data_IF_334559258090
#
_entry.id   IF_334559258090
#
_cell.length_a   1.000
_cell.length_b   1.000
_cell.length_c   1.000
_cell.angle_alpha   90.00
_cell.angle_beta   90.00
_cell.angle_gamma   90.00
#
_symmetry.space_group_name_H-M   'P 1'
#
loop_
_entity.id
_entity.type
_entity.pdbx_description
1 polymer ?
#
# COMPACT_ATOMS: atom_id res chain seq x y z
N UNK A 1 2.38 2.89 47.71
CA UNK A 1 3.34 1.52 47.12
C UNK A 1 1.76 1.14 45.93
N UNK A 2 0.63 1.04 47.01
CA UNK A 2 -0.40 0.28 45.86
C UNK A 2 -0.73 1.55 44.75
N UNK A 3 -0.69 3.00 44.55
CA UNK A 3 -0.77 3.52 43.87
C UNK A 3 0.20 3.45 42.68
N UNK A 4 1.03 3.14 42.74
CA UNK A 4 2.42 2.68 41.73
C UNK A 4 1.63 1.42 41.04
N UNK A 5 1.39 0.33 41.63
CA UNK A 5 1.08 -0.97 41.34
C UNK A 5 -0.47 -1.04 40.45
N UNK A 6 -1.07 0.15 41.05
CA UNK A 6 -2.49 0.39 40.42
C UNK A 6 -2.63 1.05 39.10
N UNK A 7 -1.05 2.04 39.14
CA UNK A 7 -0.89 2.91 38.02
C UNK A 7 -0.29 2.15 36.71
N UNK A 8 0.71 1.38 36.99
CA UNK A 8 1.70 0.67 36.46
C UNK A 8 0.15 -0.42 35.71
N UNK A 9 -0.66 -1.24 36.30
CA UNK A 9 -1.80 -1.75 35.71
C UNK A 9 -2.29 -1.09 34.52
N UNK A 10 -3.03 0.44 35.09
CA UNK A 10 -3.92 0.81 34.33
C UNK A 10 -2.57 1.14 32.66
N UNK A 11 -1.62 1.27 32.92
CA UNK A 11 -0.52 2.02 31.75
C UNK A 11 -0.59 0.81 30.76
N UNK A 12 -0.56 -0.67 31.69
CA UNK A 12 -0.68 -1.74 30.69
C UNK A 12 -1.83 -2.09 30.32
N UNK A 13 -2.79 -1.85 31.06
CA UNK A 13 -4.38 -2.22 29.92
C UNK A 13 -4.41 -0.91 28.38
N UNK A 14 -3.99 0.19 29.20
CA UNK A 14 -4.13 1.02 27.85
C UNK A 14 -3.30 0.71 26.70
N UNK A 15 -2.08 -0.04 26.99
CA UNK A 15 -1.15 -0.36 26.02
C UNK A 15 -1.71 -1.47 25.04
N UNK A 16 -2.14 -2.24 25.78
CA UNK A 16 -3.04 -3.57 25.32
C UNK A 16 -4.04 -3.21 24.70
N UNK A 17 -4.57 -2.02 25.20
CA UNK A 17 -6.24 -1.51 24.22
C UNK A 17 -5.53 -0.84 23.18
N UNK A 18 -4.72 0.05 23.01
CA UNK A 18 -3.90 0.58 21.89
C UNK A 18 -3.66 -0.50 20.87
N UNK A 19 -3.07 -1.77 21.46
CA UNK A 19 -2.36 -2.40 20.53
C UNK A 19 -3.61 -3.50 19.83
N UNK A 20 -4.68 -3.48 20.63
CA UNK A 20 -5.87 -4.13 20.00
C UNK A 20 -6.40 -3.24 18.99
N UNK A 21 -6.63 -1.74 18.80
CA UNK A 21 -7.07 -1.11 18.53
C UNK A 21 -6.22 -0.81 16.77
N UNK A 22 -5.11 -0.77 16.85
CA UNK A 22 -4.19 -0.86 15.80
C UNK A 22 -4.60 -2.24 15.27
N UNK A 23 -4.76 -3.13 15.64
CA UNK A 23 -4.78 -4.49 14.89
C UNK A 23 -6.03 -4.59 14.43
N UNK A 24 -7.37 -3.74 14.96
CA UNK A 24 -8.17 -3.85 14.08
C UNK A 24 -8.76 -2.49 13.28
N UNK A 25 -7.74 -2.12 13.34
CA UNK A 25 -7.67 -0.22 12.27
C UNK A 25 -7.88 -0.87 10.92
N UNK A 26 -8.86 -0.67 10.52
CA UNK A 26 -9.04 -0.72 8.52
C UNK A 26 -9.17 0.24 8.04
N UNK A 27 -9.16 1.93 8.58
CA UNK A 27 -9.07 2.65 7.76
C UNK A 27 -7.35 3.42 7.74
N UNK A 28 -7.07 3.86 7.11
CA UNK A 28 -5.84 4.50 7.00
C UNK A 28 -5.97 5.77 6.11
N UNK A 29 -4.85 6.48 5.90
CA UNK A 29 -4.96 7.66 4.93
C UNK A 29 -3.57 7.50 4.26
N UNK A 30 -3.25 7.21 3.07
CA UNK A 30 -2.02 7.61 2.57
C UNK A 30 -2.00 8.95 1.41
N UNK A 31 -1.31 9.74 1.76
CA UNK A 31 -1.44 11.80 1.31
C UNK A 31 -2.76 11.78 1.46
N UNK A 32 -3.66 11.83 1.94
CA UNK A 32 -5.29 12.26 2.43
C UNK A 32 -6.19 11.36 1.30
N UNK A 33 -5.70 10.16 0.82
CA UNK A 33 -6.10 9.25 0.35
C UNK A 33 -6.82 8.07 0.82
N UNK A 34 -7.45 7.52 0.77
CA UNK A 34 -8.45 6.21 1.65
C UNK A 34 -7.33 4.82 1.70
N UNK A 35 -6.75 4.21 2.57
CA UNK A 35 -6.00 2.83 2.51
C UNK A 35 -7.07 2.45 3.47
N UNK A 36 -7.50 1.49 2.70
CA UNK A 36 -8.61 0.68 3.50
C UNK A 36 -8.70 -1.00 3.09
N UNK A 37 -8.59 -1.61 4.99
CA UNK A 37 -8.55 -3.12 4.64
C UNK A 37 -9.31 -3.47 4.76
N UNK A 38 -10.13 -4.12 3.29
CA UNK A 38 -11.13 -4.65 3.46
C UNK A 38 -11.48 -6.31 4.07
N UNK A 39 -10.02 -6.47 3.95
CA UNK A 39 -9.80 -7.99 4.89
C UNK A 39 -8.58 -7.47 5.24
N UNK A 40 -8.20 -8.40 6.80
CA UNK A 40 -7.19 -7.49 7.37
C UNK A 40 -6.08 -8.33 6.91
N UNK A 41 -4.55 -8.15 7.11
CA UNK A 41 -3.59 -8.98 6.68
C UNK A 41 -3.84 -10.23 7.36
N UNK A 42 -3.35 -10.98 6.69
CA UNK A 42 -3.17 -12.88 7.62
C UNK A 42 -1.83 -12.37 8.61
N UNK A 43 -0.85 -12.13 7.75
CA UNK A 43 0.02 -11.37 9.08
C UNK A 43 0.89 -10.48 9.55
N UNK A 44 1.20 -10.24 10.43
CA UNK A 44 1.36 -8.94 11.31
C UNK A 44 2.30 -8.25 10.27
N UNK A 45 1.54 -6.58 9.80
CA UNK A 45 1.74 -5.99 9.46
C UNK A 45 1.56 -4.93 9.93
N UNK A 46 2.58 -3.65 10.20
CA UNK A 46 2.36 -2.33 10.59
C UNK A 46 2.40 -1.36 9.41
N UNK A 47 0.85 -1.01 9.03
CA UNK A 47 0.04 0.00 7.94
C UNK A 47 0.52 1.21 8.61
N UNK A 48 0.89 1.82 9.51
CA UNK A 48 0.87 2.70 9.54
C UNK A 48 2.67 2.70 9.77
N UNK A 49 3.41 1.97 10.21
CA UNK A 49 4.33 2.61 9.64
C UNK A 49 5.42 2.41 8.37
N UNK A 50 4.18 1.91 7.45
CA UNK A 50 4.37 1.69 6.13
C UNK A 50 4.31 2.81 4.63
N UNK A 51 3.08 3.33 5.60
CA UNK A 51 2.47 4.53 4.89
C UNK A 51 3.35 5.85 5.50
N UNK A 52 3.85 5.82 6.91
CA UNK A 52 4.92 7.01 7.01
C UNK A 52 6.35 6.87 5.99
N UNK A 53 6.67 5.62 5.99
CA UNK A 53 7.94 5.76 5.12
C UNK A 53 7.57 5.83 3.62
N UNK A 54 6.34 5.85 3.09
CA UNK A 54 6.17 5.91 1.21
C UNK A 54 6.02 7.44 1.66
N UNK A 55 5.35 8.16 2.72
CA UNK A 55 5.33 9.51 2.30
C UNK A 55 6.48 10.36 2.70
N UNK A 56 7.48 9.89 3.26
CA UNK A 56 8.28 10.17 3.43
C UNK A 56 9.65 10.08 2.34
N UNK A 57 9.36 9.03 1.65
CA UNK A 57 10.45 8.78 0.43
C UNK A 57 9.70 9.24 -0.88
N UNK A 58 8.39 9.40 -1.11
CA UNK A 58 7.96 9.34 -2.00
C UNK A 58 7.37 10.76 -2.13
N UNK A 59 7.57 11.40 -3.38
CA UNK A 59 7.05 12.83 -3.58
C UNK A 59 5.13 12.26 -3.58
N UNK A 60 4.53 13.32 -3.44
CA UNK A 60 2.91 13.50 -3.04
C UNK A 60 2.86 13.12 -4.48
N UNK A 61 3.00 14.27 -5.78
CA UNK A 61 2.43 14.31 -6.49
C UNK A 61 1.99 13.10 -7.51
N UNK A 62 2.93 11.97 -7.28
CA UNK A 62 3.24 10.88 -7.81
C UNK A 62 2.09 9.98 -7.96
N UNK A 63 1.17 10.21 -6.74
CA UNK A 63 -0.27 9.59 -6.35
C UNK A 63 -1.26 10.50 -7.27
N UNK A 64 -1.19 11.25 -7.94
CA UNK A 64 -2.39 11.94 -8.32
C UNK A 64 -3.08 11.35 -9.32
N UNK A 65 -2.74 10.46 -10.12
CA UNK A 65 -3.84 9.57 -10.50
C UNK A 65 -4.46 8.15 -9.65
N UNK A 66 -4.02 8.03 -8.20
CA UNK A 66 -4.40 6.59 -7.72
C UNK A 66 -5.16 7.63 -6.22
N UNK A 67 -6.52 7.27 -6.32
CA UNK A 67 -7.58 7.51 -5.98
C UNK A 67 -7.94 6.78 -4.08
N UNK A 68 -7.54 5.26 -3.84
CA UNK A 68 -7.55 4.50 -3.15
C UNK A 68 -6.62 3.85 -3.14
N UNK A 69 -6.56 2.91 -2.51
CA UNK A 69 -5.82 2.20 -1.99
C UNK A 69 -6.67 0.60 -0.94
N UNK A 70 -6.65 -0.52 -1.77
CA UNK A 70 -7.62 -1.84 -0.79
C UNK A 70 -6.69 -2.64 -1.06
N UNK A 71 -6.95 -3.22 0.63
CA UNK A 71 -6.25 -4.55 0.86
C UNK A 71 -7.40 -6.10 0.74
N UNK A 72 -7.25 -6.62 0.46
CA UNK A 72 -8.25 -7.89 0.28
C UNK A 72 -7.90 -9.01 -0.12
N UNK A 73 -8.63 -10.00 -0.04
CA UNK A 73 -8.77 -11.07 -0.45
C UNK A 73 -9.52 -10.96 -2.15
N UNK A 74 -8.73 -10.60 -3.11
CA UNK A 74 -9.70 -10.46 -4.42
C UNK A 74 -9.33 -11.42 -5.07
N UNK A 75 -10.14 -12.13 -5.56
CA UNK A 75 -10.82 -13.19 -6.52
C UNK A 75 -10.02 -13.39 -8.19
N UNK A 76 -9.46 -11.59 -8.33
CA UNK A 76 -9.12 -10.99 -9.89
C UNK A 76 -7.78 -11.47 -9.32
N UNK A 77 -7.16 -11.18 -8.04
CA UNK A 77 -5.50 -11.31 -8.08
C UNK A 77 -4.95 -12.78 -7.76
N UNK A 78 -5.99 -13.69 -7.17
CA UNK A 78 -5.92 -15.07 -6.84
C UNK A 78 -5.92 -15.42 -8.64
N UNK A 79 -6.96 -15.42 -9.58
CA UNK A 79 -6.87 -15.92 -10.35
C UNK A 79 -5.70 -15.59 -11.78
N UNK A 80 -5.28 -14.42 -11.50
CA UNK A 80 -3.76 -13.96 -11.89
C UNK A 80 -2.42 -14.28 -11.11
N UNK A 81 -2.84 -14.83 -10.02
CA UNK A 81 -1.48 -14.96 -9.19
C UNK A 81 -0.40 -13.82 -9.43
N UNK A 82 -1.32 -12.68 -8.91
CA UNK A 82 -0.91 -11.36 -8.49
C UNK A 82 -0.93 -11.10 -7.25
N UNK A 83 -0.08 -10.06 -6.56
CA UNK A 83 0.00 -9.72 -5.32
C UNK A 83 -0.72 -8.41 -5.24
N UNK A 84 -0.47 -7.62 -6.88
CA UNK A 84 -1.37 -5.83 -6.55
C UNK A 84 -1.75 -5.91 -7.85
N UNK A 85 -2.75 -4.73 -8.20
CA UNK A 85 -3.12 -4.62 -9.42
C UNK A 85 -3.35 -3.11 -9.08
N UNK A 86 -3.16 -2.43 -10.39
CA UNK A 86 -3.84 -0.88 -10.59
C UNK A 86 -5.07 -0.98 -11.23
N UNK A 87 -5.93 -0.76 -11.36
CA UNK A 87 -7.31 -0.20 -12.21
C UNK A 87 -7.87 1.33 -11.71
N UNK A 88 -8.14 1.19 -13.08
CA UNK A 88 -8.98 2.93 -12.68
C UNK A 88 -8.76 3.83 -11.14
N UNK A 89 -7.84 4.22 -11.03
CA UNK A 89 -7.78 5.07 -10.08
C UNK A 89 -7.38 4.25 -8.80
N UNK A 90 -7.63 2.97 -8.47
CA UNK A 90 -7.50 2.19 -7.61
C UNK A 90 -5.74 1.33 -7.50
N UNK A 91 -5.48 1.03 -5.82
CA UNK A 91 -4.17 0.35 -6.14
C UNK A 91 -5.00 -0.79 -5.42
N UNK A 92 -5.19 -2.55 -6.02
CA UNK A 92 -5.55 -3.67 -4.67
C UNK A 92 -4.27 -3.92 -4.64
N UNK A 93 -4.07 -4.70 -3.11
CA UNK A 93 -3.06 -5.45 -2.95
C UNK A 93 -3.98 -6.75 -1.83
N UNK A 94 -3.40 -7.57 -2.14
CA UNK A 94 -3.56 -8.76 -1.68
C UNK A 94 -3.35 -8.48 0.14
N UNK A 95 -4.10 -9.37 0.27
CA UNK A 95 -3.88 -9.21 2.00
C UNK A 95 -2.88 -9.89 2.56
N UNK A 96 -2.44 -11.39 1.75
CA UNK A 96 -1.48 -12.42 1.90
C UNK A 96 -0.10 -12.02 2.03
N UNK A 97 0.25 -10.55 2.27
CA UNK A 97 1.16 -9.81 1.93
C UNK A 97 2.39 -10.01 3.01
N UNK A 98 3.70 -10.56 2.85
CA UNK A 98 3.95 -11.55 4.62
C UNK A 98 4.56 -10.27 5.01
N UNK A 99 5.63 -9.48 4.47
CA UNK A 99 6.31 -8.00 5.41
C UNK A 99 5.73 -7.17 4.84
N UNK A 100 6.54 -5.64 5.86
CA UNK A 100 6.19 -4.38 5.29
C UNK A 100 6.98 -3.96 4.31
N UNK A 101 8.16 -4.36 4.12
CA UNK A 101 8.65 -4.37 2.89
C UNK A 101 7.93 -4.83 1.06
N UNK A 102 7.90 -6.05 1.44
CA UNK A 102 6.95 -6.07 0.09
C UNK A 102 5.69 -5.61 0.44
N UNK A 103 4.80 -5.49 0.85
CA UNK A 103 4.03 -4.09 0.79
C UNK A 103 4.74 -2.49 0.17
N UNK A 104 5.41 -2.56 0.69
CA UNK A 104 6.07 -0.90 0.07
C UNK A 104 6.53 -1.32 -1.18
N UNK A 105 7.02 -2.60 -2.19
CA UNK A 105 7.48 -2.65 -3.02
C UNK A 105 6.37 -2.96 -3.66
N UNK A 106 5.17 -3.78 -3.29
CA UNK A 106 3.57 -3.53 -3.68
C UNK A 106 3.17 -2.36 -4.70
N UNK A 107 3.02 -1.27 -3.66
CA UNK A 107 2.57 -0.56 -3.67
C UNK A 107 3.33 0.49 -4.91
N UNK A 108 4.86 0.42 -4.67
CA UNK A 108 5.45 1.68 -5.32
C UNK A 108 5.54 0.76 -7.05
N UNK A 109 5.46 -0.88 -7.07
CA UNK A 109 5.22 -1.41 -8.64
C UNK A 109 3.64 -0.58 -9.10
N UNK A 110 2.45 -0.76 -7.91
CA UNK A 110 1.56 -0.38 -8.88
C UNK A 110 1.31 1.29 -9.09
N UNK A 111 2.38 1.87 -8.14
CA UNK A 111 1.73 3.33 -8.77
C UNK A 111 2.53 3.78 -9.52
N UNK A 112 3.60 3.06 -10.42
CA UNK A 112 4.03 2.83 -11.06
C UNK A 112 3.39 3.01 -12.49
N UNK A 113 2.36 2.17 -12.34
CA UNK A 113 1.55 1.69 -13.48
C UNK A 113 0.36 2.82 -13.42
N UNK A 114 -0.02 3.30 -12.67
CA UNK A 114 -0.96 4.61 -12.91
C UNK A 114 0.12 5.88 -13.29
N UNK A 115 0.93 5.89 -13.18
CA UNK A 115 2.35 7.17 -13.77
C UNK A 115 1.73 6.67 -15.43
N UNK A 116 2.18 5.39 -15.77
CA UNK A 116 2.05 5.01 -17.19
C UNK A 116 1.10 4.85 -17.38
N UNK A 117 0.17 4.57 -17.13
CA UNK A 117 -1.11 4.59 -17.38
C UNK A 117 -1.88 6.88 -17.76
N UNK A 118 -1.16 7.55 -17.02
CA UNK A 118 -1.35 8.94 -17.26
C UNK A 118 -0.80 9.62 -18.49
N UNK A 119 0.60 8.85 -18.60
CA UNK A 119 1.31 9.61 -19.05
C UNK A 119 1.50 8.52 -20.64
N UNK A 120 0.96 7.07 -20.60
CA UNK A 120 0.33 6.29 -21.63
C UNK A 120 0.52 6.85 -22.82
N UNK A 121 -0.54 8.49 -23.26
CA UNK A 121 -0.83 8.52 -24.30
C UNK A 121 0.43 9.73 -25.45
N UNK A 122 0.92 10.08 -24.48
CA UNK A 122 2.30 10.60 -24.56
C UNK A 122 3.66 9.61 -25.19
N UNK A 123 3.28 8.60 -24.26
CA UNK A 123 4.85 7.54 -24.66
C UNK A 123 4.34 6.92 -26.20
N UNK A 124 3.05 6.24 -25.52
CA UNK A 124 2.53 5.46 -26.75
C UNK A 124 2.04 5.93 -27.83
N UNK A 125 1.53 7.01 -27.98
CA UNK A 125 1.43 7.79 -29.44
C UNK A 125 2.80 7.69 -30.15
N UNK A 126 3.32 8.08 -30.17
CA UNK A 126 4.80 7.48 -30.35
C UNK A 126 5.37 6.50 -30.67
N UNK A 127 4.72 5.68 -31.87
CA UNK A 127 5.46 4.21 -31.85
C UNK A 127 6.96 3.90 -31.45
N UNK A 128 7.98 5.12 -32.13
CA UNK A 128 9.39 4.64 -31.72
C UNK A 128 9.60 5.10 -30.54
N UNK A 129 8.96 5.98 -29.32
CA UNK A 129 9.34 6.32 -27.81
C UNK A 129 8.95 4.98 -27.32
N UNK A 130 7.47 4.09 -28.00
CA UNK A 130 7.24 3.06 -26.93
C UNK A 130 7.77 2.02 -27.25
N UNK A 131 8.56 1.67 -28.45
CA UNK A 131 9.87 0.50 -28.28
C UNK A 131 10.92 1.44 -27.38
N UNK A 132 11.42 2.34 -27.35
CA UNK A 132 12.36 2.30 -26.59
C UNK A 132 12.27 2.10 -25.43
N UNK A 133 10.98 2.76 -24.51
CA UNK A 133 10.40 2.39 -23.20
C UNK A 133 10.32 0.98 -22.69
N UNK A 134 9.61 0.28 -23.60
CA UNK A 134 9.91 -1.35 -23.68
C UNK A 134 10.90 -1.85 -23.82
N UNK A 135 11.84 -1.33 -24.63
CA UNK A 135 13.21 -1.87 -24.70
C UNK A 135 14.10 -2.02 -23.23
N UNK A 136 13.76 -0.47 -22.74
CA UNK A 136 14.80 -0.13 -21.57
C UNK A 136 13.87 -0.68 -20.33
N UNK A 137 12.38 -1.11 -20.08
CA UNK A 137 12.16 -1.60 -19.13
C UNK A 137 12.54 -3.31 -19.03
N UNK A 138 12.58 -3.87 -20.33
CA UNK A 138 12.96 -5.08 -19.92
C UNK A 138 14.39 -5.68 -19.62
N UNK A 139 15.06 -4.37 -20.31
CA UNK A 139 16.59 -4.38 -19.99
C UNK A 139 16.89 -4.42 -18.30
N UNK A 140 16.01 -3.29 -17.61
CA UNK A 140 16.04 -3.52 -16.29
C UNK A 140 15.51 -4.33 -15.67
N UNK A 141 14.56 -5.66 -16.41
CA UNK A 141 14.56 -6.72 -15.63
C UNK A 141 15.83 -8.06 -15.30
#
# INVERSE_FOLDING_TARGET
>A
MQNKKNRLNIEKVIAESLKKQNKQRREFQLFGRLFYLNEPFIFPIDVAAVIDDIETIIPPHLFEEVDQIMVGDFDFLHDKAREGEYRDGAIYITNQIATEKDLVENIVHELSHSIESKFGHFIYGDMLLHSEFTGKRRRLK
#
